data_IF_203858825258
#
_entry.id   IF_203858825258
#
_cell.length_a   1.000
_cell.length_b   1.000
_cell.length_c   1.000
_cell.angle_alpha   90.00
_cell.angle_beta   90.00
_cell.angle_gamma   90.00
#
_symmetry.space_group_name_H-M   'P 1'
#
loop_
_entity.id
_entity.type
_entity.pdbx_description
1 polymer ?
#
# COMPACT_ATOMS: atom_id res chain seq x y z
N UNK A 1 2.77 -5.56 19.72
CA UNK A 1 4.42 -6.58 19.37
C UNK A 1 4.44 -5.74 17.80
N UNK A 2 5.56 -5.23 17.61
CA UNK A 2 6.07 -5.21 16.16
C UNK A 2 6.02 -6.48 15.11
N UNK A 3 5.15 -6.01 13.82
CA UNK A 3 5.15 -7.09 12.94
C UNK A 3 7.07 -7.64 12.48
N UNK A 4 6.94 -9.01 12.34
CA UNK A 4 8.13 -9.67 11.95
C UNK A 4 8.32 -8.87 10.43
N UNK A 5 9.52 -8.70 9.63
CA UNK A 5 9.51 -8.39 8.15
C UNK A 5 8.84 -8.90 7.21
N UNK A 6 8.92 -10.60 7.64
CA UNK A 6 8.26 -11.69 6.70
C UNK A 6 6.34 -11.38 6.85
N UNK A 7 5.63 -10.94 7.78
CA UNK A 7 4.94 -10.57 7.74
C UNK A 7 4.19 -9.12 7.32
N UNK A 8 5.30 -7.89 7.73
CA UNK A 8 5.02 -6.64 6.97
C UNK A 8 5.41 -6.76 5.56
N UNK A 9 6.28 -7.39 4.73
CA UNK A 9 6.06 -7.76 3.52
C UNK A 9 4.98 -8.28 3.17
N UNK A 10 4.11 -9.67 3.36
CA UNK A 10 2.79 -9.99 3.14
C UNK A 10 1.74 -9.55 3.39
N UNK A 11 2.23 -8.45 3.97
CA UNK A 11 0.99 -7.48 4.48
C UNK A 11 0.47 -6.55 3.23
N UNK A 12 2.09 -5.97 2.81
CA UNK A 12 2.09 -5.02 1.58
C UNK A 12 2.08 -5.26 0.46
N UNK A 13 2.60 -6.61 -0.15
CA UNK A 13 2.55 -7.47 -1.22
C UNK A 13 1.02 -7.80 -1.30
N UNK A 14 0.15 -8.30 -0.14
CA UNK A 14 -1.07 -8.67 -0.52
C UNK A 14 -2.23 -7.19 -0.92
N UNK A 15 -1.57 -6.25 -0.17
CA UNK A 15 -2.43 -5.00 -0.65
C UNK A 15 -2.18 -4.93 -2.18
N UNK A 16 -0.87 -4.72 -2.97
CA UNK A 16 -0.42 -4.43 -3.56
C UNK A 16 -1.00 -5.10 -4.81
N UNK A 17 -1.21 -6.40 -4.79
CA UNK A 17 -1.85 -7.32 -6.00
C UNK A 17 -3.32 -7.22 -5.78
N UNK A 18 -4.42 -6.38 -4.70
CA UNK A 18 -5.62 -6.29 -4.92
C UNK A 18 -6.06 -5.30 -5.83
N UNK A 19 -7.07 -5.76 -6.11
CA UNK A 19 -7.49 -4.47 -7.13
C UNK A 19 -8.94 -3.55 -6.50
N UNK A 20 -8.90 -4.11 -5.25
CA UNK A 20 -9.90 -3.18 -4.65
C UNK A 20 -9.49 -1.73 -4.07
N UNK A 21 -9.96 -0.52 -4.36
CA UNK A 21 -9.29 0.86 -3.73
C UNK A 21 -9.69 0.63 -2.14
N UNK A 22 -10.82 0.33 -2.31
CA UNK A 22 -10.98 0.18 -0.46
C UNK A 22 -9.98 -0.13 0.60
N UNK A 23 -9.78 -1.80 0.02
CA UNK A 23 -8.48 -2.67 0.60
C UNK A 23 -7.60 -1.67 0.65
N UNK A 24 -6.62 -1.35 -0.66
CA UNK A 24 -5.80 -0.59 -0.65
C UNK A 24 -5.68 0.69 0.06
N UNK A 25 -6.93 1.83 0.33
CA UNK A 25 -7.05 2.60 0.98
C UNK A 25 -6.77 2.26 2.95
N UNK A 26 -7.59 1.28 2.67
CA UNK A 26 -7.67 0.86 4.27
C UNK A 26 -5.85 0.21 5.31
N UNK A 27 -5.64 -0.24 4.22
CA UNK A 27 -3.72 -0.57 4.50
C UNK A 27 -2.90 0.87 4.65
N UNK A 28 -3.02 1.79 3.79
CA UNK A 28 -2.64 2.57 3.71
C UNK A 28 -2.80 3.62 5.14
N UNK A 29 -4.03 3.71 5.37
CA UNK A 29 -4.17 4.21 6.51
C UNK A 29 -3.82 3.82 7.88
N UNK A 30 -3.59 2.35 7.77
CA UNK A 30 -3.32 1.70 8.65
C UNK A 30 -1.61 1.57 8.88
N UNK A 31 -0.80 1.69 7.58
CA UNK A 31 0.62 2.04 7.29
C UNK A 31 0.81 3.97 8.32
N UNK A 32 -0.14 4.28 7.89
CA UNK A 32 0.18 6.04 7.70
C UNK A 32 -0.32 6.01 9.74
N UNK A 33 -0.90 5.47 10.59
CA UNK A 33 -0.99 5.34 11.40
C UNK A 33 0.50 4.85 12.71
N UNK A 34 0.58 3.51 11.65
CA UNK A 34 2.03 3.24 12.23
C UNK A 34 3.37 3.85 12.00
N UNK A 35 3.77 5.05 12.38
CA UNK A 35 4.97 5.95 12.34
C UNK A 35 6.11 4.85 12.25
N UNK A 36 6.53 3.59 13.17
CA UNK A 36 7.51 2.84 12.78
C UNK A 36 7.71 1.54 12.15
N UNK A 37 6.61 1.73 11.18
CA UNK A 37 6.42 0.17 10.78
C UNK A 37 7.09 0.07 9.74
N UNK A 38 8.31 0.69 9.18
CA UNK A 38 9.01 0.78 8.54
C UNK A 38 10.51 0.68 9.32
N UNK A 39 10.49 1.29 10.75
CA UNK A 39 11.85 1.16 11.49
C UNK A 39 12.32 -0.76 11.93
N UNK A 40 13.51 -0.47 12.27
CA UNK A 40 13.80 -1.60 12.80
C UNK A 40 13.91 -2.26 12.22
N UNK A 41 14.08 -2.37 10.84
CA UNK A 41 14.48 -3.29 9.88
C UNK A 41 15.58 -2.98 9.36
N UNK A 42 16.66 -3.85 8.63
CA UNK A 42 17.75 -3.60 7.85
C UNK A 42 17.28 -2.97 6.57
N UNK A 43 18.49 -2.22 6.41
CA UNK A 43 18.28 -0.72 4.96
C UNK A 43 17.66 -1.34 3.89
N UNK A 44 18.13 -2.91 3.40
CA UNK A 44 17.86 -3.60 2.50
C UNK A 44 16.14 -3.97 2.23
N UNK A 45 16.07 -4.38 3.29
CA UNK A 45 14.37 -4.53 3.94
C UNK A 45 13.92 -3.27 4.16
N UNK A 46 14.35 -2.38 4.42
CA UNK A 46 13.20 -1.19 4.57
C UNK A 46 13.16 -0.85 3.21
N UNK A 47 14.30 -0.81 1.95
CA UNK A 47 13.90 -0.69 0.71
C UNK A 47 13.27 -1.46 -0.15
N UNK A 48 13.14 -2.65 0.19
CA UNK A 48 12.34 -3.74 -0.35
C UNK A 48 10.51 -3.24 0.18
N UNK A 49 10.08 -3.05 1.56
CA UNK A 49 9.22 -2.88 1.98
C UNK A 49 8.30 -1.79 1.20
N UNK A 50 9.84 -0.39 0.88
CA UNK A 50 8.99 0.83 0.25
C UNK A 50 8.84 0.47 -0.43
N UNK A 51 9.70 -0.42 -1.75
CA UNK A 51 9.08 -0.72 -3.19
C UNK A 51 7.72 -1.27 -2.97
N UNK A 52 7.53 -1.88 -2.48
CA UNK A 52 6.21 -2.87 -2.39
C UNK A 52 5.04 -1.89 -2.06
N UNK A 53 5.28 -0.51 -0.91
CA UNK A 53 4.24 0.50 -0.18
C UNK A 53 4.20 1.01 -1.82
N UNK A 54 4.94 1.51 -2.38
CA UNK A 54 4.86 2.02 -3.69
C UNK A 54 4.05 1.98 -4.26
N UNK A 55 3.68 0.74 -4.53
CA UNK A 55 3.01 0.10 -5.75
C UNK A 55 1.72 -0.01 -5.17
N UNK A 56 1.73 -0.28 -3.52
CA UNK A 56 -0.17 -0.22 -2.74
C UNK A 56 -0.72 2.06 -3.10
N UNK A 57 0.16 2.47 -3.27
CA UNK A 57 -0.14 3.49 -2.96
C UNK A 57 -0.25 4.48 -4.69
N UNK A 58 0.24 3.81 -5.26
CA UNK A 58 0.51 4.54 -6.69
C UNK A 58 -0.39 3.49 -7.51
N UNK A 59 -1.41 1.97 -7.09
CA UNK A 59 -2.21 1.46 -7.80
C UNK A 59 -3.67 1.97 -7.07
N UNK A 60 -3.63 2.56 -5.55
CA UNK A 60 -4.47 2.90 -5.45
C UNK A 60 -5.04 4.20 -5.97
N UNK A 61 -4.03 5.01 -6.66
CA UNK A 61 -3.80 6.31 -7.31
C UNK A 61 -4.45 6.15 -8.47
N UNK A 62 -4.30 5.16 -9.72
CA UNK A 62 -4.56 4.87 -10.68
C UNK A 62 -6.16 4.09 -10.89
N UNK A 63 -6.36 3.36 -9.66
CA UNK A 63 -8.15 2.67 -9.29
C UNK A 63 -8.76 4.16 -9.56
N UNK A 64 -8.79 4.88 -8.25
CA UNK A 64 -9.20 6.13 -8.10
C UNK A 64 -9.56 7.56 -9.55
N UNK A 65 -8.41 7.31 -10.56
CA UNK A 65 -8.03 8.25 -11.46
C UNK A 65 -8.99 7.21 -12.25
N UNK A 66 -8.61 6.21 -12.62
CA UNK A 66 -9.61 5.37 -13.42
C UNK A 66 -11.59 5.32 -13.06
N UNK A 67 -11.94 4.84 -12.03
CA UNK A 67 -13.17 5.44 -11.26
C UNK A 67 -13.73 7.24 -11.89
N UNK A 68 -12.57 8.35 -11.04
CA UNK A 68 -13.20 9.56 -11.66
C UNK A 68 -12.74 9.58 -13.37
N UNK A 69 -12.31 9.20 -14.48
CA UNK A 69 -12.43 9.33 -15.47
C UNK A 69 -13.51 8.56 -16.22
N UNK A 70 -13.93 7.26 -15.64
CA UNK A 70 -15.22 6.18 -15.74
C UNK A 70 -16.47 7.50 -16.01
N UNK A 71 -16.64 8.20 -14.75
CA UNK A 71 -17.47 9.23 -14.12
C UNK A 71 -17.64 10.36 -15.03
N UNK A 72 -16.49 10.76 -15.97
CA UNK A 72 -16.53 12.17 -16.51
C UNK A 72 -17.02 11.84 -18.21
N UNK A 73 -16.96 10.25 -18.36
CA UNK A 73 -17.33 9.53 -19.45
C UNK A 73 -18.78 9.96 -20.07
N UNK A 74 -20.00 9.87 -18.87
CA UNK A 74 -21.23 9.54 -18.46
C UNK A 74 -21.38 11.22 -18.51
N UNK A 75 -21.45 12.33 -19.23
CA UNK A 75 -22.21 13.94 -18.99
C UNK A 75 -21.64 14.65 -20.64
#
# INVERSE_FOLDING_TARGET
MKRTFEQARVFLTRAAMSQSLEEREAVIAEVRRDPSFFEGYPPDQIALLQDIWSDVINGAREIALARSTAGKAVL
#
